data_IF_850067712387
#
_entry.id   IF_850067712387
#
_cell.length_a   1.000
_cell.length_b   1.000
_cell.length_c   1.000
_cell.angle_alpha   90.00
_cell.angle_beta   90.00
_cell.angle_gamma   90.00
#
_symmetry.space_group_name_H-M   'P 1'
#
loop_
_entity.id
_entity.type
_entity.pdbx_description
1 polymer ?
#
# COMPACT_ATOMS: atom_id res chain seq x y z
N UNK A 1 2.55 10.45 -5.62
CA UNK A 1 2.10 8.93 -5.78
C UNK A 1 3.23 8.50 -4.92
N UNK A 2 4.47 8.05 -5.34
CA UNK A 2 5.25 7.79 -4.86
C UNK A 2 5.45 7.37 -3.33
N UNK A 3 5.34 9.03 -2.78
CA UNK A 3 5.44 8.99 -0.96
C UNK A 3 4.41 7.99 -0.66
N UNK A 4 3.34 8.04 -1.12
CA UNK A 4 2.31 6.82 -0.56
C UNK A 4 2.70 5.29 -0.95
N UNK A 5 2.77 4.84 -2.07
CA UNK A 5 3.50 3.80 -2.11
C UNK A 5 5.06 3.35 -1.61
N UNK A 6 5.79 4.19 -1.15
CA UNK A 6 6.97 3.85 -0.45
C UNK A 6 6.35 4.06 1.97
N UNK A 7 5.28 4.22 1.47
CA UNK A 7 4.99 4.15 3.04
C UNK A 7 4.37 2.90 2.85
N UNK A 8 3.73 2.93 2.11
CA UNK A 8 2.64 1.11 1.71
C UNK A 8 3.47 0.24 1.87
N UNK A 9 4.81 0.40 0.88
CA UNK A 9 5.40 -0.87 0.71
C UNK A 9 6.78 -0.59 2.15
N UNK A 10 6.48 -0.04 2.55
CA UNK A 10 7.31 -0.21 3.85
C UNK A 10 6.59 -0.69 5.55
N UNK A 11 5.57 -0.91 5.06
CA UNK A 11 3.97 -1.20 6.36
C UNK A 11 4.58 -2.63 5.70
N UNK A 12 4.24 -3.46 4.40
CA UNK A 12 3.36 -4.42 3.82
C UNK A 12 5.01 -5.24 3.99
N UNK A 13 6.37 -4.63 3.94
CA UNK A 13 7.22 -5.22 3.94
C UNK A 13 7.78 -5.42 5.45
N UNK A 14 7.37 -4.62 6.72
CA UNK A 14 6.79 -5.11 7.67
C UNK A 14 6.76 -6.09 8.25
N UNK A 15 5.35 -6.25 7.67
CA UNK A 15 4.11 -7.27 7.90
C UNK A 15 4.41 -8.59 7.42
N UNK A 16 4.83 -8.63 6.47
CA UNK A 16 5.83 -9.69 6.09
C UNK A 16 7.05 -10.30 6.19
N UNK A 17 7.99 -9.36 7.16
CA UNK A 17 9.13 -10.10 8.30
C UNK A 17 8.49 -11.04 9.28
N UNK A 18 7.27 -9.88 9.54
CA UNK A 18 6.87 -10.66 10.85
C UNK A 18 6.29 -12.22 10.55
N UNK A 19 5.26 -12.30 9.53
CA UNK A 19 5.11 -13.52 9.23
C UNK A 19 6.25 -14.45 8.80
N UNK A 20 7.48 -14.18 8.02
CA UNK A 20 8.72 -14.64 7.79
C UNK A 20 9.55 -15.21 9.17
N UNK A 21 9.24 -14.23 10.36
CA UNK A 21 9.36 -15.19 11.12
C UNK A 21 8.77 -16.46 11.88
N UNK A 22 7.47 -16.35 11.96
CA UNK A 22 6.16 -17.02 12.64
C UNK A 22 6.04 -18.17 11.35
N UNK A 23 7.28 -18.12 10.05
CA UNK A 23 6.97 -19.58 9.07
C UNK A 23 5.54 -19.76 8.75
N UNK A 24 4.94 -18.44 8.30
CA UNK A 24 3.29 -18.55 7.85
C UNK A 24 3.63 -18.93 6.10
N UNK A 25 4.41 -19.06 5.71
CA UNK A 25 4.73 -19.89 4.36
C UNK A 25 4.77 -21.42 4.08
N UNK A 26 5.23 -21.61 5.47
CA UNK A 26 5.15 -23.35 5.42
C UNK A 26 3.56 -23.48 5.63
N UNK A 27 2.73 -22.35 6.48
CA UNK A 27 1.20 -22.60 7.05
C UNK A 27 0.29 -23.03 5.65
N UNK A 28 0.90 -21.87 5.02
CA UNK A 28 0.31 -21.48 3.61
C UNK A 28 0.47 -22.87 2.78
N UNK A 29 1.46 -23.62 2.74
CA UNK A 29 2.26 -24.03 1.75
C UNK A 29 2.66 -23.58 0.05
N UNK A 30 3.89 -22.32 0.77
CA UNK A 30 3.85 -21.74 -0.68
C UNK A 30 5.32 -21.48 0.24
N UNK A 31 6.63 -22.75 0.45
CA UNK A 31 7.57 -22.32 1.12
C UNK A 31 8.77 -21.02 0.40
N UNK A 32 9.18 -20.01 1.17
CA UNK A 32 10.33 -19.30 0.44
C UNK A 32 9.04 -18.14 0.09
N UNK A 33 8.05 -17.71 -0.22
CA UNK A 33 7.02 -16.63 -1.25
C UNK A 33 7.22 -16.21 -0.32
N UNK A 34 7.16 -16.01 1.00
CA UNK A 34 6.93 -14.47 1.72
C UNK A 34 8.20 -13.97 1.37
N UNK A 35 9.56 -14.49 1.75
CA UNK A 35 10.75 -13.76 1.65
C UNK A 35 10.77 -13.11 0.41
N UNK A 36 10.66 -13.91 -0.88
CA UNK A 36 10.97 -13.84 -2.19
C UNK A 36 9.46 -12.31 -2.01
N UNK A 37 8.51 -11.96 -1.80
CA UNK A 37 7.82 -10.83 -2.22
C UNK A 37 8.44 -9.45 -1.11
N UNK A 38 9.09 -10.00 -0.20
CA UNK A 38 9.77 -8.81 1.05
C UNK A 38 11.17 -8.92 0.21
N UNK A 39 11.76 -9.62 -0.64
CA UNK A 39 12.67 -9.13 -1.46
C UNK A 39 12.40 -8.04 -2.34
N UNK A 40 11.60 -9.11 -3.08
CA UNK A 40 10.99 -7.82 -5.00
C UNK A 40 10.64 -6.41 -4.38
N UNK A 41 9.48 -6.25 -3.18
CA UNK A 41 8.98 -5.04 -2.49
C UNK A 41 10.37 -4.40 -2.20
N UNK A 42 11.12 -4.40 -1.45
CA UNK A 42 12.69 -3.47 -1.07
C UNK A 42 13.10 -3.42 -2.90
N UNK A 43 13.57 -4.25 -3.52
CA UNK A 43 13.97 -4.20 -4.91
C UNK A 43 13.43 -2.70 -6.02
N UNK A 44 11.74 -2.92 -5.82
CA UNK A 44 10.69 -1.61 -6.12
C UNK A 44 10.96 -0.88 -5.61
N UNK A 45 10.80 -0.76 -4.37
CA UNK A 45 11.25 0.63 -3.27
C UNK A 45 12.34 1.55 -3.58
N UNK A 46 13.27 0.85 -3.83
CA UNK A 46 14.38 1.23 -4.06
C UNK A 46 15.13 2.28 -5.44
N UNK A 47 13.38 2.07 -5.96
CA UNK A 47 13.54 2.90 -7.43
C UNK A 47 12.43 3.79 -7.56
N UNK A 48 11.68 3.94 -6.66
CA UNK A 48 10.39 4.20 -6.60
C UNK A 48 10.90 6.36 -6.45
N UNK A 49 11.67 6.44 -6.07
CA UNK A 49 11.98 7.89 -5.70
C UNK A 49 12.61 8.50 -7.31
N UNK A 50 13.37 7.93 -7.89
CA UNK A 50 13.51 8.06 -9.48
C UNK A 50 12.24 7.68 -10.23
N UNK A 51 11.47 6.90 -10.08
CA UNK A 51 10.22 7.06 -10.78
C UNK A 51 9.10 8.40 -10.52
N UNK A 52 9.03 8.57 -9.64
CA UNK A 52 8.20 9.75 -9.46
C UNK A 52 8.96 11.30 -10.05
N UNK A 53 10.14 11.43 -10.48
CA UNK A 53 10.69 12.66 -10.49
C UNK A 53 10.71 12.38 -12.16
N UNK A 54 10.15 11.24 -12.40
CA UNK A 54 10.23 11.11 -14.60
C UNK A 54 8.78 10.92 -14.71
N UNK A 55 7.90 10.64 -13.76
CA UNK A 55 6.53 10.37 -13.50
C UNK A 55 5.65 11.45 -14.75
N UNK A 56 6.15 12.75 -14.52
CA UNK A 56 5.45 13.80 -15.34
C UNK A 56 5.63 13.80 -16.88
N UNK A 57 6.88 13.33 -17.19
CA UNK A 57 7.48 13.42 -18.37
C UNK A 57 8.10 11.95 -19.17
N UNK A 58 7.38 11.55 -18.54
CA UNK A 58 7.81 9.77 -19.16
C UNK A 58 6.38 8.93 -18.65
N UNK A 59 5.55 8.83 -19.68
CA UNK A 59 4.75 7.98 -19.72
C UNK A 59 4.20 6.59 -19.64
N UNK A 60 5.83 6.00 -19.93
CA UNK A 60 5.90 4.77 -19.45
C UNK A 60 6.54 4.32 -17.74
N UNK A 61 7.13 5.38 -17.47
CA UNK A 61 7.34 5.45 -15.80
C UNK A 61 5.66 5.50 -15.13
N UNK A 62 5.17 6.42 -15.94
CA UNK A 62 3.60 6.78 -15.23
C UNK A 62 3.15 5.56 -15.39
N UNK A 63 2.85 4.90 -16.47
CA UNK A 63 2.08 3.63 -16.55
C UNK A 63 2.94 2.44 -15.31
N UNK A 64 4.06 2.91 -15.10
CA UNK A 64 4.51 1.59 -14.81
C UNK A 64 4.72 1.55 -13.33
N UNK A 65 4.00 2.97 -12.33
CA UNK A 65 3.89 3.00 -11.66
C UNK A 65 2.61 2.85 -10.76
N UNK A 66 1.37 3.43 -11.99
CA UNK A 66 0.52 2.89 -11.91
C UNK A 66 -0.25 1.41 -12.00
N UNK A 67 0.71 0.65 -12.52
CA UNK A 67 0.14 -0.39 -12.72
C UNK A 67 1.08 -1.15 -11.39
N UNK A 68 2.17 -0.33 -10.39
CA UNK A 68 2.55 -0.90 -9.24
C UNK A 68 1.30 -0.78 -8.32
N UNK A 69 1.07 0.48 -8.35
CA UNK A 69 -0.36 0.69 -7.42
C UNK A 69 -1.28 -0.12 -7.70
N UNK A 70 -2.05 -0.58 -8.68
CA UNK A 70 -2.72 -1.79 -8.82
C UNK A 70 -2.53 -2.96 -8.11
N UNK A 71 -1.31 -3.07 -8.22
CA UNK A 71 -1.09 -4.76 -7.75
C UNK A 71 -0.41 -4.69 -5.86
N UNK A 72 -0.34 -2.97 -5.35
CA UNK A 72 0.20 -3.25 -3.94
C UNK A 72 -1.41 -3.04 -3.47
N UNK A 73 -2.29 -2.66 -4.35
CA UNK A 73 -4.09 -2.67 -3.71
C UNK A 73 -4.47 -4.44 -3.72
N UNK A 74 -4.36 -5.03 -4.64
CA UNK A 74 -4.30 -6.60 -4.12
C UNK A 74 -3.36 -7.15 -3.46
N UNK A 75 -2.40 -6.38 -3.22
CA UNK A 75 -1.74 -7.08 -1.87
C UNK A 75 -2.43 -7.20 -0.52
N UNK A 76 -2.50 -5.91 -0.19
CA UNK A 76 -3.54 -4.96 0.56
C UNK A 76 -4.94 -5.87 0.89
N UNK A 77 -5.83 -6.35 -0.18
CA UNK A 77 -6.81 -7.69 0.08
C UNK A 77 -6.32 -8.86 0.47
N UNK A 78 -5.09 -9.73 -0.16
CA UNK A 78 -4.45 -10.69 0.78
C UNK A 78 -4.07 -10.20 1.58
N UNK A 79 -3.69 -9.59 2.23
CA UNK A 79 -3.17 -9.06 3.96
C UNK A 79 -4.64 -8.91 4.74
N UNK A 80 -5.63 -8.61 4.47
CA UNK A 80 -6.91 -8.16 4.97
C UNK A 80 -7.65 -9.72 4.96
N UNK A 81 -7.46 -10.30 3.98
CA UNK A 81 -8.00 -11.96 3.80
C UNK A 81 -7.31 -12.59 4.66
N UNK A 82 -5.93 -12.44 4.98
CA UNK A 82 -5.02 -13.23 6.05
C UNK A 82 -5.43 -13.15 7.69
N UNK A 83 -5.95 -11.38 7.97
CA UNK A 83 -6.26 -11.02 8.77
C UNK A 83 -7.59 -11.11 9.29
N UNK A 84 -8.36 -11.30 8.69
CA UNK A 84 -9.94 -11.29 8.66
C UNK A 84 -9.75 -12.64 9.28
N UNK A 85 -8.70 -14.05 8.50
CA UNK A 85 -9.47 -15.04 8.92
C UNK A 85 -8.55 -15.43 10.69
N UNK A 86 -7.06 -14.55 10.79
CA UNK A 86 -6.63 -14.94 12.08
C UNK A 86 -7.61 -14.40 13.25
N UNK A 87 -8.14 -13.34 12.71
CA UNK A 87 -9.77 -12.86 14.17
C UNK A 87 -10.71 -14.15 14.24
N UNK A 88 -10.87 -14.51 13.44
CA UNK A 88 -11.85 -16.29 13.53
C UNK A 88 -11.33 -17.01 14.74
N UNK A 89 -9.95 -16.95 14.84
CA UNK A 89 -9.24 -17.98 15.91
C UNK A 89 -8.71 -17.50 17.00
N UNK A 90 -8.61 -16.43 16.84
CA UNK A 90 -8.29 -15.76 17.86
C UNK A 90 -9.30 -15.71 18.80
N UNK A 91 -9.22 -16.47 20.25
CA UNK A 91 -10.38 -16.81 21.31
C UNK A 91 -10.56 -15.48 21.71
N UNK A 92 -11.96 -15.08 21.47
CA UNK A 92 -12.48 -14.24 22.66
C UNK A 92 -12.55 -14.34 23.76
N UNK A 93 -12.41 -13.34 24.76
CA UNK A 93 -12.17 -13.52 26.21
C UNK A 93 -13.28 -13.93 26.89
N UNK A 94 -14.80 -14.25 25.98
CA UNK A 94 -16.23 -14.73 26.76
C UNK A 94 -16.39 -16.19 25.84
N UNK A 95 -15.29 -16.43 25.12
CA UNK A 95 -15.58 -18.42 24.31
C UNK A 95 -15.39 -19.04 25.14
N UNK A 96 -16.32 -20.22 25.16
CA UNK A 96 -16.27 -21.21 25.77
C UNK A 96 -15.43 -22.19 25.26
N UNK A 97 -14.31 -22.92 26.14
CA UNK A 97 -13.37 -23.20 26.24
C UNK A 97 -13.58 -24.45 25.01
N UNK A 98 -12.48 -25.07 24.26
CA UNK A 98 -13.65 -25.41 23.35
C UNK A 98 -13.22 -27.10 23.55
N UNK A 99 -14.21 -27.77 23.74
CA UNK A 99 -14.54 -29.42 24.32
C UNK A 99 -13.52 -29.61 23.24
N UNK A 100 -12.83 -30.95 23.58
CA UNK A 100 -12.09 -31.68 23.18
C UNK A 100 -13.46 -32.86 22.69
N UNK A 101 -13.92 -33.14 21.60
CA UNK A 101 -14.26 -33.87 20.75
C UNK A 101 -14.69 -33.73 18.98
N UNK A 102 -13.52 -34.07 19.02
CA UNK A 102 -12.88 -34.27 17.47
C UNK A 102 -13.49 -35.86 17.18
N UNK A 103 -14.92 -36.01 16.63
CA UNK A 103 -15.36 -37.34 15.86
C UNK A 103 -15.48 -36.75 14.66
N UNK A 104 -14.14 -36.49 13.41
CA UNK A 104 -14.18 -36.35 12.33
C UNK A 104 -15.29 -35.22 12.04
N UNK A 105 -14.67 -33.57 11.67
CA UNK A 105 -15.14 -33.19 10.49
C UNK A 105 -13.98 -32.76 9.77
N UNK A 106 -13.68 -33.60 9.01
CA UNK A 106 -12.42 -33.69 8.36
C UNK A 106 -13.06 -32.33 6.94
N UNK A 107 -14.12 -32.09 7.01
CA UNK A 107 -14.55 -30.95 6.14
C UNK A 107 -14.24 -29.39 6.85
N UNK A 108 -13.97 -29.69 7.83
CA UNK A 108 -13.81 -28.37 8.44
C UNK A 108 -11.87 -28.11 8.54
N UNK A 109 -11.56 -29.07 8.93
CA UNK A 109 -9.64 -29.19 8.61
C UNK A 109 -9.55 -29.16 6.96
N UNK A 110 -10.12 -29.41 6.15
CA UNK A 110 -10.08 -28.49 5.10
C UNK A 110 -10.61 -27.51 4.25
N UNK A 111 -11.38 -27.05 5.22
CA UNK A 111 -11.70 -25.36 4.77
C UNK A 111 -10.68 -24.52 5.20
N UNK A 112 -9.34 -24.91 6.52
CA UNK A 112 -8.87 -24.35 6.85
C UNK A 112 -7.71 -24.20 5.68
N UNK A 113 -7.44 -25.56 5.62
CA UNK A 113 -6.24 -26.18 4.55
C UNK A 113 -6.64 -25.72 2.99
N UNK A 114 -7.88 -25.34 2.52
CA UNK A 114 -8.24 -24.90 1.19
C UNK A 114 -8.22 -23.26 1.29
N UNK A 115 -8.26 -22.82 2.16
CA UNK A 115 -7.89 -21.07 2.62
C UNK A 115 -6.37 -21.07 2.52
N UNK A 116 -5.81 -21.59 3.56
CA UNK A 116 -4.45 -21.46 3.39
C UNK A 116 -3.71 -21.33 2.13
N UNK A 117 -4.23 -22.40 1.80
CA UNK A 117 -3.92 -22.73 -0.32
C UNK A 117 -4.38 -21.67 -0.58
N UNK A 118 -5.38 -21.17 -0.59
CA UNK A 118 -6.10 -20.40 -1.72
C UNK A 118 -5.13 -19.00 -1.59
N UNK A 119 -4.84 -18.38 -0.08
CA UNK A 119 -3.89 -17.44 0.29
C UNK A 119 -2.73 -18.26 -0.74
N UNK A 120 -1.97 -18.66 -0.36
CA UNK A 120 -0.44 -19.28 -0.66
C UNK A 120 -0.43 -18.90 -1.88
N UNK A 121 -1.88 -19.62 -3.21
CA UNK A 121 -1.40 -19.60 -4.35
C UNK A 121 -2.07 -17.64 -4.55
N UNK A 122 -2.36 -17.10 -4.15
CA UNK A 122 -2.47 -15.21 -4.39
C UNK A 122 -1.34 -14.77 -3.70
N UNK A 123 -0.43 -14.60 -3.14
CA UNK A 123 0.52 -14.67 -2.98
C UNK A 123 2.12 -14.85 -3.76
N UNK A 124 1.55 -16.49 -4.16
CA UNK A 124 2.39 -16.84 -5.53
C UNK A 124 2.15 -15.81 -7.05
N UNK A 125 1.16 -15.85 -7.27
CA UNK A 125 0.38 -14.55 -8.11
C UNK A 125 0.99 -13.48 -8.19
N UNK A 126 0.89 -12.62 -6.80
CA UNK A 126 1.50 -11.19 -6.27
C UNK A 126 3.27 -11.20 -6.60
N UNK A 127 3.77 -12.57 -6.69
CA UNK A 127 4.85 -12.09 -6.56
C UNK A 127 5.80 -12.20 -8.25
N UNK A 128 4.70 -12.89 -8.91
CA UNK A 128 5.02 -13.40 -10.28
C UNK A 128 4.58 -11.83 -11.23
N UNK A 129 3.56 -11.09 -10.73
CA UNK A 129 3.24 -9.89 -11.07
C UNK A 129 4.19 -8.89 -10.67
N UNK A 130 4.91 -8.94 -9.38
CA UNK A 130 5.24 -7.76 -8.92
C UNK A 130 7.11 -8.41 -9.34
N UNK A 131 7.25 -9.42 -9.83
CA UNK A 131 8.85 -9.53 -10.42
C UNK A 131 8.52 -9.11 -12.17
N UNK A 132 7.49 -8.92 -12.49
CA UNK A 132 7.40 -8.76 -14.04
C UNK A 132 7.41 -7.31 -14.19
N UNK A 133 6.93 -6.23 -13.22
CA UNK A 133 7.18 -5.26 -12.85
C UNK A 133 8.51 -5.02 -12.31
N UNK A 134 9.05 -5.34 -11.63
CA UNK A 134 10.54 -5.30 -11.17
C UNK A 134 11.37 -5.44 -12.01
N UNK A 135 10.95 -6.39 -13.15
CA UNK A 135 12.03 -6.82 -14.57
C UNK A 135 12.11 -5.50 -15.47
N UNK A 136 10.93 -4.89 -15.60
CA UNK A 136 10.52 -3.59 -16.70
C UNK A 136 11.33 -2.59 -16.00
N UNK A 137 11.69 -2.27 -14.94
CA UNK A 137 12.57 -1.60 -14.57
C UNK A 137 14.35 -1.12 -15.31
N UNK A 138 14.44 -2.30 -16.26
CA UNK A 138 15.92 -2.32 -16.51
C UNK A 138 15.68 -1.85 -17.76
N UNK A 139 14.27 -1.76 -18.46
CA UNK A 139 14.27 -1.08 -19.81
C UNK A 139 13.45 0.01 -19.85
N UNK A 140 13.15 0.66 -18.35
CA UNK A 140 13.17 2.33 -18.27
C UNK A 140 14.06 2.84 -17.75
N UNK A 141 15.09 2.03 -17.27
CA UNK A 141 16.36 2.89 -17.27
C UNK A 141 16.35 3.32 -15.52
N UNK A 142 15.48 2.84 -14.25
CA UNK A 142 15.09 3.51 -13.27
C UNK A 142 16.40 3.32 -12.53
N UNK A 143 17.08 4.25 -11.54
CA UNK A 143 18.22 4.05 -11.26
C UNK A 143 17.69 4.25 -9.12
N UNK A 144 18.42 2.92 -8.64
CA UNK A 144 17.73 3.48 -6.89
C UNK A 144 18.67 5.10 -6.79
N UNK A 145 18.17 5.78 -6.25
CA UNK A 145 18.27 7.07 -5.73
C UNK A 145 18.97 6.46 -4.81
N UNK A 146 20.41 7.23 -4.88
CA UNK A 146 20.68 7.56 -3.94
C UNK A 146 20.71 8.49 -2.75
N UNK A 147 20.21 8.40 -1.29
CA UNK A 147 19.80 8.93 -0.47
C UNK A 147 20.71 10.41 -0.57
N UNK A 148 20.56 11.22 -1.43
CA UNK A 148 20.83 12.24 -1.04
C UNK A 148 20.21 13.02 0.20
N UNK A 149 20.71 13.84 0.53
CA UNK A 149 20.07 14.92 2.11
C UNK A 149 18.09 15.37 1.69
N UNK A 150 17.44 15.14 2.11
CA UNK A 150 15.87 15.45 2.27
C UNK A 150 16.61 17.53 2.37
N UNK A 151 16.77 17.58 1.13
CA UNK A 151 16.24 19.16 0.53
C UNK A 151 15.19 18.69 0.19
N UNK A 152 14.15 18.79 0.99
CA UNK A 152 13.04 19.26 0.72
C UNK A 152 13.20 20.39 -0.26
N UNK A 153 12.88 20.67 -1.88
CA UNK A 153 12.66 22.04 -2.34
C UNK A 153 11.45 22.19 -1.15
N UNK A 154 11.45 23.34 -0.20
CA UNK A 154 10.85 24.25 -0.07
C UNK A 154 10.23 24.58 -1.36
N UNK A 155 9.43 24.25 -2.44
CA UNK A 155 8.49 24.73 -3.18
C UNK A 155 7.35 25.79 -1.81
N UNK A 156 8.81 26.99 -1.64
CA UNK A 156 7.92 27.87 -1.19
C UNK A 156 6.71 27.99 -2.37
N UNK A 157 5.91 28.03 -1.91
CA UNK A 157 4.46 28.61 -2.46
C UNK A 157 4.79 29.91 -1.70
N UNK A 158 5.28 30.70 -2.43
CA UNK A 158 5.10 32.24 -1.86
C UNK A 158 3.69 32.47 -1.66
N UNK A 159 2.91 31.80 -1.07
CA UNK A 159 1.86 33.13 -0.23
C UNK A 159 2.38 34.30 -0.19
N UNK A 160 1.85 35.00 -0.51
CA UNK A 160 2.21 36.43 0.00
C UNK A 160 1.72 36.36 1.77
N UNK A 161 2.13 37.18 2.27
CA UNK A 161 2.10 37.29 3.44
C UNK A 161 0.91 38.07 3.58
N UNK A 162 -0.17 37.50 4.77
CA UNK A 162 -1.49 38.16 4.40
C UNK A 162 -1.62 39.40 4.62
N UNK A 163 -1.45 40.54 3.53
CA UNK A 163 -1.24 42.13 3.84
C UNK A 163 -2.49 42.04 4.34
N UNK A 164 -2.59 43.17 5.90
CA UNK A 164 -3.93 43.77 6.19
C UNK A 164 -4.60 44.57 4.85
N UNK A 165 -5.41 43.98 4.28
CA UNK A 165 -6.32 44.79 3.53
C UNK A 165 -6.81 46.01 3.65
N UNK A 166 -5.76 47.03 3.17
CA UNK A 166 -5.74 48.43 2.65
C UNK A 166 -7.21 48.16 1.29
N UNK A 167 -7.96 47.74 1.17
CA UNK A 167 -8.93 47.03 0.20
C UNK A 167 -10.03 48.36 -0.03
N UNK A 168 -10.01 49.30 -0.65
CA UNK A 168 -11.07 50.39 -1.08
C UNK A 168 -11.47 49.78 -2.15
N UNK A 169 -13.09 50.14 -2.22
CA UNK A 169 -13.47 50.24 -3.31
C UNK A 169 -15.22 50.01 -2.81
N UNK A 170 -16.08 51.20 -3.86
CA UNK A 170 -17.29 51.35 -3.12
C UNK A 170 -18.48 50.26 -3.56
N UNK A 171 -18.16 49.34 -3.52
CA UNK A 171 -18.83 48.12 -4.31
C UNK A 171 -18.61 46.67 -3.13
N UNK A 172 -17.66 46.20 -2.80
CA UNK A 172 -16.98 45.54 -1.92
C UNK A 172 -18.27 44.89 -1.02
N UNK A 173 -18.90 45.86 -0.50
CA UNK A 173 -19.70 45.81 1.09
C UNK A 173 -21.15 45.15 0.05
N UNK A 174 -21.72 45.70 -0.98
CA UNK A 174 -22.45 45.01 -2.22
C UNK A 174 -21.84 43.81 -2.34
N UNK A 175 -20.92 43.44 -2.92
CA UNK A 175 -20.80 42.18 -3.43
C UNK A 175 -20.71 41.21 -2.19
N UNK A 176 -19.98 41.63 -0.88
CA UNK A 176 -19.47 40.49 -0.07
C UNK A 176 -21.18 40.21 0.45
N UNK A 177 -22.17 41.54 0.73
CA UNK A 177 -23.86 41.09 0.88
C UNK A 177 -24.43 40.01 -0.43
N UNK A 178 -24.44 40.13 -1.40
CA UNK A 178 -24.83 39.23 -2.27
C UNK A 178 -23.96 38.10 -2.12
N UNK A 179 -23.00 37.57 -2.15
CA UNK A 179 -22.37 36.34 -1.39
C UNK A 179 -22.53 35.87 -0.61
N UNK A 180 -23.14 36.55 0.78
CA UNK A 180 -23.52 36.19 1.82
C UNK A 180 -24.74 35.44 1.82
N UNK A 181 -25.84 35.82 0.99
CA UNK A 181 -27.29 35.80 0.45
C UNK A 181 -27.20 34.78 -0.39
N UNK A 182 -26.16 34.65 -1.46
CA UNK A 182 -26.30 33.29 -2.22
C UNK A 182 -25.22 31.57 -1.21
N UNK A 183 -24.87 32.28 -0.15
CA UNK A 183 -24.30 30.99 0.47
C UNK A 183 -25.18 31.05 1.88
N UNK A 184 -26.43 31.92 2.12
CA UNK A 184 -27.50 31.33 3.05
C UNK A 184 -28.90 31.11 2.86
N UNK A 185 -28.71 30.77 0.98
CA UNK A 185 -30.40 29.87 1.21
C UNK A 185 -29.55 28.50 0.38
#
# INVERSE_FOLDING_TARGET
MAVVLDSFISGLVRTLMDMAKEEVDLLLGVPGEIQKLQRTLRNIQSVLRDAEKRRIEDEAVNDWLMELKDVMYDADDVLDECRMEAEKWTPRESDPKPSTSCGFPIFACFREVKFRHAVGVKIKDLNGRLEEISARRSNLQLHVSAAEPRVVPRVSRITSPVMESDMVGERLEEDAEALVEQLTK
#
